data_IF_989242503438
#
_entry.id   IF_989242503438
#
_cell.length_a   1.000
_cell.length_b   1.000
_cell.length_c   1.000
_cell.angle_alpha   90.00
_cell.angle_beta   90.00
_cell.angle_gamma   90.00
#
_symmetry.space_group_name_H-M   'P 1'
#
loop_
_entity.id
_entity.type
_entity.pdbx_description
1 polymer ?
#
# COMPACT_ATOMS: atom_id res chain seq x y z
N UNK A 1 -18.46 2.71 -3.31
CA UNK A 1 -17.79 2.95 -2.12
C UNK A 1 -16.71 4.48 -2.11
N UNK A 2 -17.00 4.98 -0.87
CA UNK A 2 -16.43 6.28 -1.12
C UNK A 2 -14.76 6.57 -1.80
N UNK A 3 -13.84 7.80 -1.91
CA UNK A 3 -12.48 7.09 -1.66
C UNK A 3 -11.65 7.33 -0.33
N UNK A 4 -12.49 8.20 0.77
CA UNK A 4 -12.39 8.12 1.45
C UNK A 4 -12.39 7.18 2.52
N UNK A 5 -13.83 6.63 2.30
CA UNK A 5 -13.62 5.23 3.17
C UNK A 5 -13.10 3.77 2.67
N UNK A 6 -12.31 4.00 1.47
CA UNK A 6 -11.94 3.07 1.17
C UNK A 6 -10.14 3.14 2.08
N UNK A 7 -9.70 4.46 2.14
CA UNK A 7 -8.39 4.82 2.78
C UNK A 7 -8.43 4.12 4.43
N UNK A 8 -9.93 4.68 4.82
CA UNK A 8 -10.32 3.96 6.32
C UNK A 8 -10.50 2.89 6.42
N UNK A 9 -11.24 1.99 5.81
CA UNK A 9 -11.36 0.67 5.64
C UNK A 9 -9.64 -0.26 5.59
N UNK A 10 -8.98 0.69 4.86
CA UNK A 10 -7.30 0.03 4.86
C UNK A 10 -6.63 0.25 5.85
N UNK A 11 -7.16 1.63 6.35
CA UNK A 11 -6.02 2.09 7.44
C UNK A 11 -6.40 0.90 8.68
N UNK A 12 -8.11 0.42 8.69
CA UNK A 12 -8.67 -0.47 9.77
C UNK A 12 -8.15 -2.16 9.18
N UNK A 13 -7.33 -2.43 8.53
CA UNK A 13 -6.82 -3.18 7.88
C UNK A 13 -5.17 -4.11 8.74
N UNK A 14 -4.62 -2.67 8.44
CA UNK A 14 -3.43 -2.31 9.14
C UNK A 14 -3.59 -2.23 10.71
N UNK A 15 -4.15 -1.62 11.45
CA UNK A 15 -4.94 -1.93 12.67
C UNK A 15 -4.85 -3.25 13.32
N UNK A 16 -6.01 -3.76 12.47
CA UNK A 16 -6.41 -5.24 12.81
C UNK A 16 -5.03 -5.94 13.17
N UNK A 17 -3.88 -6.12 11.96
CA UNK A 17 -3.04 -6.79 11.68
C UNK A 17 -1.87 -6.50 12.85
N UNK A 18 -1.70 -4.97 13.54
CA UNK A 18 -1.08 -4.69 14.61
C UNK A 18 -1.28 -5.28 15.60
N UNK A 19 -2.48 -5.03 15.87
CA UNK A 19 -3.38 -5.39 17.09
C UNK A 19 -3.21 -6.86 17.23
N UNK A 20 -3.44 -8.10 16.12
CA UNK A 20 -2.37 -9.06 15.80
C UNK A 20 -1.70 -9.67 16.02
N UNK A 21 -0.33 -8.64 15.98
CA UNK A 21 0.67 -8.84 16.14
C UNK A 21 1.49 -8.92 17.84
N UNK A 22 0.81 -7.56 17.87
CA UNK A 22 0.82 -7.68 19.77
C UNK A 22 0.32 -8.23 20.34
N UNK A 23 -0.98 -8.96 19.80
CA UNK A 23 -1.75 -9.97 20.35
C UNK A 23 -0.44 -11.47 20.10
N UNK A 24 0.41 -11.18 19.78
CA UNK A 24 1.69 -12.81 19.21
C UNK A 24 2.46 -12.64 20.32
N UNK A 25 2.54 -11.10 20.31
CA UNK A 25 4.22 -10.91 21.19
C UNK A 25 3.64 -10.94 22.76
N UNK A 26 2.57 -10.07 23.19
CA UNK A 26 1.61 -10.76 24.54
C UNK A 26 1.74 -12.55 25.10
N UNK A 27 2.25 -13.45 24.33
CA UNK A 27 2.09 -14.97 23.99
C UNK A 27 3.81 -15.53 24.33
N UNK A 28 4.54 -14.81 23.70
CA UNK A 28 5.95 -14.67 23.67
C UNK A 28 7.03 -14.39 25.12
N UNK A 29 7.37 -14.90 25.11
CA UNK A 29 8.92 -13.82 25.91
C UNK A 29 10.29 -13.77 25.82
N UNK A 30 10.95 -13.08 26.28
CA UNK A 30 12.09 -12.74 25.05
C UNK A 30 13.12 -13.74 25.63
N UNK A 31 14.06 -14.46 24.83
CA UNK A 31 15.30 -15.78 25.31
C UNK A 31 16.20 -15.34 24.82
N UNK A 32 17.42 -14.91 25.60
CA UNK A 32 18.55 -14.90 25.21
C UNK A 32 19.02 -16.21 24.72
N UNK A 33 19.53 -16.27 23.42
CA UNK A 33 20.60 -17.35 22.76
C UNK A 33 21.54 -17.92 23.15
N UNK A 34 22.71 -18.03 24.01
CA UNK A 34 23.41 -17.74 23.91
C UNK A 34 24.93 -18.47 23.06
N UNK A 35 24.01 -19.60 22.48
CA UNK A 35 24.78 -20.55 21.69
C UNK A 35 25.44 -19.74 20.52
N UNK A 36 24.99 -18.19 19.96
CA UNK A 36 24.90 -18.25 18.41
C UNK A 36 24.85 -16.86 18.69
N UNK A 37 25.96 -16.07 19.32
CA UNK A 37 26.59 -14.56 19.81
C UNK A 37 25.34 -13.89 19.95
N UNK A 38 24.36 -14.29 21.20
CA UNK A 38 23.84 -13.34 21.71
C UNK A 38 22.41 -12.89 20.89
N UNK A 39 21.88 -13.26 19.89
CA UNK A 39 20.66 -13.00 19.21
C UNK A 39 19.35 -13.00 20.82
N UNK A 40 19.11 -12.01 20.70
CA UNK A 40 17.84 -11.71 21.30
C UNK A 40 16.28 -12.49 20.41
N UNK A 41 15.80 -13.37 20.95
CA UNK A 41 14.97 -14.27 20.42
C UNK A 41 13.27 -14.12 21.12
N UNK A 42 12.28 -14.14 20.63
CA UNK A 42 11.20 -14.43 21.06
C UNK A 42 10.59 -15.97 20.96
N UNK A 43 10.25 -16.53 22.23
CA UNK A 43 9.74 -17.99 22.09
C UNK A 43 8.33 -17.98 22.53
N UNK A 44 7.36 -18.69 22.40
CA UNK A 44 6.19 -18.75 22.99
C UNK A 44 6.10 -19.04 24.50
N UNK A 45 5.84 -18.95 25.77
CA UNK A 45 5.34 -18.94 27.02
C UNK A 45 5.15 -20.57 27.25
N UNK A 46 5.86 -21.39 27.90
CA UNK A 46 5.28 -22.84 28.09
C UNK A 46 4.03 -23.38 28.25
N UNK A 47 3.21 -22.27 28.60
CA UNK A 47 1.56 -22.70 28.98
C UNK A 47 0.90 -21.90 27.82
N UNK A 48 1.34 -20.86 26.88
CA UNK A 48 0.68 -20.37 26.37
C UNK A 48 1.06 -20.62 24.74
N UNK A 49 1.31 -21.66 24.44
CA UNK A 49 2.30 -22.14 23.15
C UNK A 49 1.06 -22.40 22.00
N UNK A 50 -0.08 -22.89 22.15
CA UNK A 50 -1.66 -22.82 21.26
C UNK A 50 -2.12 -21.55 20.80
N UNK A 51 -1.95 -20.31 21.55
CA UNK A 51 -2.52 -19.14 21.85
C UNK A 51 -1.45 -18.41 21.24
N UNK A 52 -0.14 -18.38 21.49
CA UNK A 52 0.66 -17.95 20.39
C UNK A 52 0.46 -18.66 19.05
N UNK A 53 0.61 -19.88 18.24
CA UNK A 53 0.42 -20.45 17.42
C UNK A 53 -1.00 -19.61 16.87
N UNK A 54 -1.82 -19.74 17.42
CA UNK A 54 -3.16 -18.96 16.91
C UNK A 54 -3.21 -17.33 16.22
N UNK A 55 -2.76 -16.79 17.55
CA UNK A 55 -2.12 -15.24 17.18
C UNK A 55 -1.43 -15.12 16.08
N UNK A 56 -0.37 -16.08 16.07
CA UNK A 56 0.48 -15.69 14.84
C UNK A 56 0.07 -16.28 13.54
N UNK A 57 -1.45 -17.03 13.62
CA UNK A 57 -1.75 -17.62 12.14
C UNK A 57 -2.34 -16.25 11.58
N UNK A 58 -3.20 -15.58 12.56
CA UNK A 58 -4.53 -14.52 12.71
C UNK A 58 -3.58 -13.71 12.23
N UNK A 59 -1.92 -13.25 12.56
CA UNK A 59 -1.13 -12.15 12.15
C UNK A 59 -0.57 -12.22 10.92
N UNK A 60 -0.24 -13.99 10.23
CA UNK A 60 0.05 -14.16 8.96
C UNK A 60 -1.48 -14.03 7.95
N UNK A 61 -2.58 -14.34 8.31
CA UNK A 61 -3.74 -13.77 7.39
C UNK A 61 -3.64 -12.47 7.27
N UNK A 62 -3.60 -11.89 8.20
CA UNK A 62 -4.04 -10.09 7.96
C UNK A 62 -3.10 -9.14 7.35
N UNK A 63 -1.71 -10.43 7.48
CA UNK A 63 -0.63 -8.96 7.26
C UNK A 63 -0.59 -9.02 5.32
N UNK A 64 -1.49 -10.27 4.45
CA UNK A 64 -1.61 -9.94 3.28
C UNK A 64 -2.52 -8.35 2.87
N UNK A 65 -3.37 -8.34 3.98
CA UNK A 65 -4.45 -7.00 3.80
C UNK A 65 -3.52 -5.99 4.05
N UNK A 66 -3.01 -6.16 4.88
CA UNK A 66 -1.96 -4.99 5.52
C UNK A 66 -0.54 -4.69 4.51
N UNK A 67 -0.49 -5.55 3.76
CA UNK A 67 0.67 -5.44 2.57
C UNK A 67 0.34 -4.63 1.53
N UNK A 68 -1.10 -5.09 1.23
CA UNK A 68 -2.02 -4.00 0.03
C UNK A 68 -2.64 -2.83 0.53
N UNK A 69 -2.70 -2.54 1.89
CA UNK A 69 -2.72 -0.98 2.47
C UNK A 69 -1.72 -0.54 2.15
N UNK A 70 0.05 -1.08 2.54
CA UNK A 70 1.38 0.01 2.63
C UNK A 70 1.38 0.13 1.18
N UNK A 71 1.20 -0.51 0.23
CA UNK A 71 1.74 -0.18 -0.99
C UNK A 71 0.94 1.42 -1.56
N UNK A 72 -0.49 1.52 -1.03
CA UNK A 72 -1.47 2.41 -1.44
C UNK A 72 -0.86 3.67 -0.46
N UNK A 73 -0.52 3.61 0.99
CA UNK A 73 0.07 4.06 1.84
C UNK A 73 0.95 5.32 0.76
N UNK A 74 1.83 4.98 0.39
CA UNK A 74 3.14 5.27 -0.46
C UNK A 74 4.56 4.81 0.97
N UNK A 75 4.06 4.34 2.04
CA UNK A 75 5.05 4.37 3.22
C UNK A 75 5.64 3.11 2.60
N UNK A 76 7.43 3.03 1.75
CA UNK A 76 7.74 1.83 2.08
C UNK A 76 8.92 1.65 3.56
N UNK A 77 9.36 1.24 3.82
CA UNK A 77 10.07 1.16 5.26
C UNK A 77 11.02 -0.62 4.77
N UNK A 78 12.25 -0.37 4.42
CA UNK A 78 12.79 -1.75 4.59
C UNK A 78 13.83 -1.68 5.45
N UNK A 79 14.17 -3.08 6.21
CA UNK A 79 15.16 -3.51 6.81
C UNK A 79 16.12 -3.90 6.14
N UNK A 80 17.40 -3.58 6.45
CA UNK A 80 18.65 -4.45 5.79
C UNK A 80 19.20 -5.19 7.00
N UNK A 81 19.40 -6.56 6.38
CA UNK A 81 19.88 -7.47 7.42
C UNK A 81 21.68 -7.12 7.21
N UNK A 82 21.87 -7.12 8.50
CA UNK A 82 23.92 -7.20 8.18
C UNK A 82 24.42 -8.09 7.72
N UNK A 83 25.36 -8.40 6.39
CA UNK A 83 26.24 -9.63 6.16
C UNK A 83 24.91 -9.90 5.14
N UNK A 84 24.19 -9.45 4.56
CA UNK A 84 23.03 -10.29 3.70
C UNK A 84 22.41 -9.25 2.49
N UNK A 85 22.41 -8.08 3.25
CA UNK A 85 21.76 -6.70 1.98
C UNK A 85 20.60 -6.78 1.36
N UNK A 86 20.11 -8.19 1.82
CA UNK A 86 18.24 -7.94 1.33
C UNK A 86 17.46 -6.74 1.93
N UNK A 87 16.64 -6.01 1.52
CA UNK A 87 15.88 -5.68 2.03
C UNK A 87 14.56 -6.13 2.53
N UNK A 88 14.43 -6.25 4.09
CA UNK A 88 13.44 -7.04 4.57
C UNK A 88 11.77 -6.02 5.06
N UNK A 89 11.03 -6.01 4.20
CA UNK A 89 9.21 -5.43 5.12
C UNK A 89 8.91 -6.20 5.86
N UNK A 90 8.70 -5.01 7.28
CA UNK A 90 8.15 -5.52 8.26
C UNK A 90 7.00 -5.98 8.44
N UNK A 91 5.86 -5.75 7.20
CA UNK A 91 4.73 -6.33 7.45
C UNK A 91 4.79 -7.86 6.63
N UNK A 92 5.65 -8.04 6.28
CA UNK A 92 5.32 -9.57 4.98
C UNK A 92 6.76 -10.63 5.44
N UNK A 93 7.50 -9.53 6.34
CA UNK A 93 8.26 -10.88 6.83
C UNK A 93 8.81 -10.64 8.59
N UNK A 94 6.97 -10.22 9.15
CA UNK A 94 7.15 -9.67 10.73
C UNK A 94 7.42 -10.86 11.48
N UNK A 95 7.51 -12.20 11.43
CA UNK A 95 8.29 -13.37 12.01
C UNK A 95 9.32 -13.02 11.92
N UNK A 96 10.51 -12.64 11.06
CA UNK A 96 11.57 -12.78 11.69
C UNK A 96 11.74 -11.53 12.59
N UNK A 97 11.08 -10.57 12.85
CA UNK A 97 11.30 -9.52 14.04
C UNK A 97 11.20 -10.70 15.60
N UNK A 98 10.77 -11.84 15.49
CA UNK A 98 10.78 -12.56 16.71
C UNK A 98 11.86 -13.48 16.66
N UNK A 99 12.58 -13.95 15.60
CA UNK A 99 13.62 -14.64 15.58
C UNK A 99 15.24 -13.45 15.67
N UNK A 100 15.08 -12.60 15.01
CA UNK A 100 15.94 -11.63 15.74
C UNK A 100 15.89 -10.19 16.07
N UNK A 101 15.45 -10.25 17.42
CA UNK A 101 15.13 -8.59 17.54
C UNK A 101 16.21 -7.81 17.47
N UNK A 102 16.94 -8.13 17.39
CA UNK A 102 18.53 -6.93 17.26
C UNK A 102 18.23 -6.68 15.39
N UNK A 103 18.37 -6.93 14.63
CA UNK A 103 18.21 -6.74 13.55
C UNK A 103 17.06 -6.00 12.86
N UNK A 104 15.69 -7.05 13.16
CA UNK A 104 14.49 -5.74 13.15
C UNK A 104 13.47 -6.05 14.98
N UNK A 105 13.82 -5.20 15.64
CA UNK A 105 12.79 -4.87 16.85
C UNK A 105 11.49 -5.25 16.39
N UNK A 106 10.49 -5.82 17.45
CA UNK A 106 9.05 -5.81 17.18
C UNK A 106 8.48 -4.46 17.17
N UNK A 107 8.97 -3.48 18.02
CA UNK A 107 8.57 -2.34 18.15
C UNK A 107 8.27 -1.71 16.77
N UNK A 108 9.42 -1.96 15.83
CA UNK A 108 9.50 -1.29 14.51
C UNK A 108 8.57 -1.94 13.55
N UNK A 109 7.54 -3.24 13.70
CA UNK A 109 6.58 -3.26 12.90
C UNK A 109 5.52 -2.75 13.41
N UNK A 110 5.42 -2.24 14.42
CA UNK A 110 4.38 -1.54 15.06
C UNK A 110 4.26 -0.26 14.80
N UNK A 111 5.87 0.47 15.13
CA UNK A 111 5.76 1.57 14.56
C UNK A 111 5.56 2.00 12.72
N UNK A 112 5.88 1.17 12.64
CA UNK A 112 5.77 0.94 10.64
C UNK A 112 4.33 0.61 10.26
N UNK A 113 3.70 0.38 11.28
CA UNK A 113 2.21 0.06 11.20
C UNK A 113 1.31 1.42 11.10
N UNK A 114 1.72 1.56 12.57
CA UNK A 114 1.14 3.27 12.94
C UNK A 114 1.67 4.33 12.00
N UNK A 115 3.07 4.42 11.34
CA UNK A 115 3.01 5.85 10.36
C UNK A 115 1.96 4.83 9.26
N UNK A 116 1.23 3.86 8.43
CA UNK A 116 1.31 3.35 7.77
C UNK A 116 -0.52 3.76 7.92
N UNK A 117 -1.02 3.66 9.00
CA UNK A 117 -2.51 4.29 9.29
C UNK A 117 -2.60 5.54 9.30
N UNK A 118 -1.74 6.72 10.03
CA UNK A 118 -1.53 7.71 9.75
C UNK A 118 -1.12 8.64 8.25
N UNK A 119 -0.67 7.80 7.75
CA UNK A 119 -0.86 8.07 6.16
C UNK A 119 -1.73 7.73 5.42
N UNK A 120 -2.48 6.85 5.73
CA UNK A 120 -4.22 6.08 5.17
C UNK A 120 -4.66 7.27 5.78
N UNK A 121 -5.01 7.68 7.07
CA UNK A 121 -5.91 8.47 7.64
C UNK A 121 -5.59 9.88 7.10
N UNK A 122 -4.12 10.56 6.87
CA UNK A 122 -4.79 11.72 6.05
C UNK A 122 -5.52 11.83 4.80
N UNK A 123 -4.69 10.98 4.06
CA UNK A 123 -5.25 10.29 2.45
C UNK A 123 -6.89 10.22 2.43
N UNK A 124 -7.59 9.89 3.44
CA UNK A 124 -9.15 9.65 3.75
C UNK A 124 -9.52 11.13 3.82
N UNK A 125 -8.87 11.71 4.72
CA UNK A 125 -9.54 13.45 5.38
C UNK A 125 -8.99 14.01 3.78
N UNK A 126 -7.87 14.15 3.23
CA UNK A 126 -8.01 15.06 1.91
C UNK A 126 -8.95 14.94 0.71
N UNK A 127 -9.21 13.10 0.97
CA UNK A 127 -10.37 12.68 0.23
C UNK A 127 -11.44 13.33 0.35
N UNK A 128 -11.97 13.43 1.72
CA UNK A 128 -13.32 14.19 1.97
C UNK A 128 -13.64 15.54 1.84
N UNK A 129 -12.12 16.20 2.15
CA UNK A 129 -12.23 17.63 2.07
C UNK A 129 -12.65 17.93 0.38
N UNK A 130 -11.91 17.28 -0.50
CA UNK A 130 -11.45 17.06 -1.79
C UNK A 130 -13.60 17.22 -2.12
N UNK A 131 -13.99 15.78 -1.38
CA UNK A 131 -15.35 15.65 -1.92
C UNK A 131 -16.72 16.94 -1.54
N UNK A 132 -16.34 17.24 -0.30
CA UNK A 132 -17.23 18.36 0.26
C UNK A 132 -16.83 19.69 -0.23
N UNK A 133 -15.96 20.08 -0.81
CA UNK A 133 -15.43 20.85 -1.93
C UNK A 133 -16.02 21.26 -3.13
N UNK A 134 -15.95 19.72 -4.16
CA UNK A 134 -17.02 19.46 -5.21
C UNK A 134 -18.03 19.06 -5.04
N UNK A 135 -18.82 19.03 -3.93
CA UNK A 135 -20.12 18.95 -3.54
C UNK A 135 -20.86 20.49 -3.94
N UNK A 136 -19.62 21.30 -3.08
CA UNK A 136 -20.28 22.76 -2.87
C UNK A 136 -19.78 23.32 -3.71
N UNK A 137 -19.18 22.96 -4.73
CA UNK A 137 -18.65 23.82 -6.23
C UNK A 137 -20.40 23.56 -7.03
N UNK A 138 -20.97 22.18 -7.35
CA UNK A 138 -21.64 21.83 -7.94
C UNK A 138 -22.97 22.47 -7.32
N UNK A 139 -23.20 22.43 -5.84
CA UNK A 139 -24.45 22.93 -5.56
C UNK A 139 -24.03 24.33 -5.52
N UNK A 140 -22.99 25.60 -5.67
CA UNK A 140 -23.19 26.82 -6.29
C UNK A 140 -23.56 27.19 -7.75
N UNK A 141 -23.18 25.74 -8.38
CA UNK A 141 -23.25 26.10 -10.09
C UNK A 141 -24.81 25.67 -9.86
N UNK A 142 -24.94 25.04 -9.38
CA UNK A 142 -26.82 24.28 -9.37
C UNK A 142 -27.98 25.08 -8.81
N UNK A 143 -27.20 26.26 -7.99
CA UNK A 143 -28.27 27.28 -7.33
C UNK A 143 -28.03 28.78 -8.39
N UNK A 144 -27.15 28.47 -9.37
CA UNK A 144 -27.10 29.81 -10.21
C UNK A 144 -28.20 30.38 -11.41
N UNK A 145 -28.84 29.18 -11.85
CA UNK A 145 -30.21 29.81 -12.31
C UNK A 145 -31.39 29.91 -11.70
N UNK A 146 -31.48 29.88 -10.49
CA UNK A 146 -32.37 30.27 -9.03
C UNK A 146 -32.29 31.76 -8.87
N UNK A 147 -30.99 31.84 -8.70
CA UNK A 147 -30.05 33.24 -8.37
C UNK A 147 -30.50 34.08 -9.28
N UNK A 148 -30.06 33.69 -10.79
CA UNK A 148 -30.59 34.88 -11.73
C UNK A 148 -32.05 35.22 -12.08
N UNK A 149 -33.23 33.86 -11.97
CA UNK A 149 -34.50 34.39 -11.82
C UNK A 149 -34.88 35.76 -10.80
N UNK A 150 -34.25 35.17 -9.77
CA UNK A 150 -34.86 36.04 -8.43
C UNK A 150 -34.33 37.81 -8.77
N UNK A 151 -33.13 38.18 -9.27
CA UNK A 151 -32.42 39.47 -9.88
C UNK A 151 -33.64 39.80 -10.63
N UNK A 152 -34.32 38.76 -11.76
CA UNK A 152 -34.76 39.34 -13.09
C UNK A 152 -36.37 39.70 -12.57
N UNK A 153 -37.02 38.77 -11.49
CA UNK A 153 -37.96 39.26 -10.60
C UNK A 153 -38.07 40.47 -9.81
N UNK A 154 -37.49 41.05 -9.50
CA UNK A 154 -36.97 42.52 -8.84
C UNK A 154 -37.29 43.51 -10.30
N UNK A 155 -37.93 43.81 -10.57
CA UNK A 155 -38.48 44.85 -11.62
C UNK A 155 -38.39 45.94 -11.07
N UNK A 156 -37.35 46.71 -11.75
CA UNK A 156 -37.12 47.63 -12.68
C UNK A 156 -37.95 48.06 -13.63
N UNK A 157 -39.36 48.89 -13.80
CA UNK A 157 -40.11 48.93 -14.27
C UNK A 157 -39.55 50.09 -15.72
N UNK A 158 -38.23 50.40 -15.86
CA UNK A 158 -37.76 51.32 -17.30
C UNK A 158 -36.69 50.74 -17.92
N UNK A 159 -36.52 49.30 -17.94
CA UNK A 159 -35.46 48.50 -18.48
C UNK A 159 -35.71 47.86 -19.71
N UNK A 160 -36.43 48.01 -20.54
CA UNK A 160 -37.19 47.12 -22.11
C UNK A 160 -36.08 47.35 -22.78
N UNK A 161 -35.30 47.95 -22.72
CA UNK A 161 -34.25 48.45 -23.39
C UNK A 161 -32.42 47.61 -23.42
N UNK A 162 -32.11 46.84 -21.92
CA UNK A 162 -31.20 46.21 -21.51
C UNK A 162 -30.88 44.76 -21.66
N UNK A 163 -32.74 44.70 -21.00
CA UNK A 163 -32.72 42.82 -21.35
C UNK A 163 -32.33 42.10 -22.72
N UNK A 164 -32.19 42.67 -23.59
CA UNK A 164 -31.41 42.47 -25.06
C UNK A 164 -30.17 42.17 -25.20
N UNK A 165 -29.59 42.94 -24.49
CA UNK A 165 -28.21 43.24 -24.46
C UNK A 165 -27.35 41.92 -23.29
N UNK A 166 -27.77 41.87 -22.31
CA UNK A 166 -28.05 40.52 -21.09
C UNK A 166 -28.18 38.97 -21.86
N UNK A 167 -29.09 39.05 -22.32
CA UNK A 167 -29.17 37.80 -23.89
C UNK A 167 -28.16 37.53 -24.13
N UNK A 168 -27.97 38.51 -25.28
CA UNK A 168 -26.62 37.91 -26.18
C UNK A 168 -25.17 37.33 -25.33
N UNK A 169 -24.71 38.49 -24.26
CA UNK A 169 -23.60 38.26 -22.91
C UNK A 169 -23.53 36.79 -22.68
N UNK A 170 -24.99 36.19 -22.00
CA UNK A 170 -25.44 34.54 -21.85
C UNK A 170 -24.99 33.79 -23.45
N UNK A 171 -25.47 34.13 -23.92
CA UNK A 171 -25.12 32.93 -24.96
C UNK A 171 -24.05 33.54 -25.59
N UNK A 172 -22.81 34.81 -25.70
CA UNK A 172 -21.60 34.57 -26.22
C UNK A 172 -20.93 33.78 -24.85
N UNK A 173 -21.27 33.88 -23.71
CA UNK A 173 -20.38 33.61 -22.76
C UNK A 173 -20.77 31.71 -22.44
N UNK A 174 -22.12 31.15 -22.99
CA UNK A 174 -22.14 29.46 -23.01
C UNK A 174 -21.54 29.62 -23.96
N UNK A 175 -21.69 30.20 -25.28
CA UNK A 175 -20.42 29.37 -26.56
C UNK A 175 -19.20 29.62 -26.62
N UNK A 176 -18.65 30.22 -25.86
CA UNK A 176 -17.18 30.63 -25.61
C UNK A 176 -16.67 29.42 -24.35
N UNK A 177 -17.39 29.09 -23.53
CA UNK A 177 -17.09 28.31 -22.97
C UNK A 177 -17.46 27.04 -23.35
N UNK A 178 -18.46 26.68 -24.29
CA UNK A 178 -19.07 25.14 -24.65
C UNK A 178 -17.88 25.14 -25.64
N UNK A 179 -17.52 26.30 -26.48
CA UNK A 179 -16.66 25.89 -27.27
C UNK A 179 -14.83 25.70 -26.97
N UNK A 180 -14.72 26.35 -25.61
CA UNK A 180 -13.23 26.03 -24.92
C UNK A 180 -13.47 24.91 -24.46
N UNK A 181 -14.21 24.13 -23.95
CA UNK A 181 -14.81 22.76 -23.07
C UNK A 181 -14.42 21.59 -24.66
N UNK A 182 -15.02 22.33 -25.90
CA UNK A 182 -14.86 20.81 -26.58
C UNK A 182 -13.60 20.99 -27.46
N UNK A 183 -12.94 22.13 -27.28
CA UNK A 183 -11.60 22.00 -28.17
C UNK A 183 -10.44 21.90 -26.88
N UNK A 184 -10.93 21.72 -25.67
CA UNK A 184 -10.11 21.32 -25.03
C UNK A 184 -10.33 19.62 -24.70
N UNK A 185 -11.19 19.01 -24.86
CA UNK A 185 -11.63 18.03 -25.62
C UNK A 185 -10.86 17.22 -26.33
N UNK A 186 -11.24 18.15 -27.13
CA UNK A 186 -10.12 17.31 -28.43
C UNK A 186 -8.54 17.13 -28.59
N UNK A 187 -7.84 18.19 -27.65
CA UNK A 187 -6.86 18.50 -27.70
C UNK A 187 -6.29 17.41 -26.26
N UNK A 188 -7.22 17.00 -25.59
CA UNK A 188 -6.98 16.04 -24.65
C UNK A 188 -7.01 14.75 -24.89
N UNK A 189 -7.65 14.04 -26.47
CA UNK A 189 -7.38 13.38 -26.48
C UNK A 189 -6.71 12.64 -27.48
N UNK A 190 -5.91 13.83 -28.55
CA UNK A 190 -5.04 13.77 -29.51
C UNK A 190 -3.49 13.59 -28.38
N UNK A 191 -3.50 14.44 -27.15
CA UNK A 191 -2.37 13.93 -26.61
C UNK A 191 -2.31 12.72 -25.70
N UNK A 192 -3.63 12.06 -25.36
CA UNK A 192 -3.91 10.62 -24.69
C UNK A 192 -3.35 9.70 -25.77
N UNK A 193 -3.56 9.88 -27.27
CA UNK A 193 -3.67 8.89 -28.44
C UNK A 193 -1.75 8.73 -28.89
N UNK A 194 -1.11 10.23 -28.63
CA UNK A 194 0.47 10.60 -28.98
C UNK A 194 1.13 9.32 -27.92
N UNK A 195 0.68 10.01 -26.75
CA UNK A 195 1.02 8.95 -25.49
C UNK A 195 1.22 6.98 -25.68
N UNK A 196 -0.18 6.69 -26.21
CA UNK A 196 -0.20 5.41 -26.73
C UNK A 196 0.30 4.63 -27.60
N UNK A 197 0.27 5.22 -28.78
CA UNK A 197 1.46 4.96 -29.61
C UNK A 197 3.04 4.91 -29.76
N UNK A 198 3.27 6.03 -28.73
CA UNK A 198 5.12 6.16 -28.17
C UNK A 198 5.43 4.58 -27.12
N UNK A 199 4.26 4.20 -26.59
CA UNK A 199 4.52 3.29 -25.66
C UNK A 199 4.55 1.92 -26.49
N UNK A 200 4.33 1.55 -27.77
CA UNK A 200 4.46 0.24 -28.57
C UNK A 200 5.82 -0.10 -29.18
N UNK A 201 6.75 1.19 -29.13
CA UNK A 201 8.03 0.27 -29.62
C UNK A 201 9.21 0.47 -28.93
N UNK A 202 8.94 -1.04 -27.79
CA UNK A 202 9.90 -1.56 -27.71
C UNK A 202 10.00 -3.17 -27.06
N UNK A 203 9.73 -3.62 -28.14
CA UNK A 203 10.09 -5.70 -27.39
C UNK A 203 10.83 -6.49 -28.38
N UNK A 204 12.27 -6.01 -28.95
CA UNK A 204 12.64 -7.29 -29.75
C UNK A 204 12.70 -8.37 -29.36
N UNK A 205 12.15 -9.54 -29.68
CA UNK A 205 12.33 -11.03 -28.86
C UNK A 205 14.08 -11.62 -29.74
N UNK A 206 14.99 -11.99 -28.70
CA UNK A 206 15.29 -12.50 -28.76
C UNK A 206 15.42 -14.16 -28.45
N UNK A 207 15.45 -15.35 -29.35
CA UNK A 207 15.18 -16.37 -29.30
C UNK A 207 17.05 -16.96 -29.33
N UNK A 208 17.18 -17.15 -27.48
CA UNK A 208 18.64 -18.34 -27.55
C UNK A 208 18.10 -19.12 -26.78
N UNK A 209 18.11 -20.34 -27.05
CA UNK A 209 17.33 -21.65 -26.05
C UNK A 209 18.57 -22.61 -26.87
N UNK A 210 19.54 -22.92 -26.62
CA UNK A 210 20.53 -24.46 -26.59
C UNK A 210 19.81 -24.98 -26.33
N UNK A 211 19.70 -26.78 -26.74
CA UNK A 211 19.11 -27.39 -25.70
C UNK A 211 20.34 -28.50 -24.77
N UNK A 212 20.51 -28.78 -23.71
CA UNK A 212 21.13 -29.29 -23.19
C UNK A 212 20.84 -30.65 -22.98
N UNK A 213 21.58 -32.05 -23.65
CA UNK A 213 21.15 -33.17 -23.28
C UNK A 213 21.18 -33.97 -22.26
N UNK A 214 20.44 -34.77 -22.20
CA UNK A 214 20.62 -35.70 -20.97
C UNK A 214 21.23 -36.86 -20.79
N UNK A 215 21.53 -36.81 -19.03
CA UNK A 215 22.09 -38.70 -18.62
C UNK A 215 23.29 -39.20 -18.99
N UNK A 216 23.72 -39.63 -17.47
CA UNK A 216 24.32 -40.83 -17.45
C UNK A 216 24.93 -40.94 -15.73
N UNK A 217 24.21 -41.30 -14.56
CA UNK A 217 24.17 -42.75 -14.03
C UNK A 217 25.14 -43.75 -14.00
N UNK A 218 25.66 -43.66 -12.81
CA UNK A 218 26.57 -44.74 -12.66
C UNK A 218 26.70 -44.63 -10.87
N UNK A 219 26.00 -45.14 -10.07
CA UNK A 219 26.29 -45.95 -8.49
C UNK A 219 27.04 -47.19 -8.75
N UNK A 220 27.39 -47.37 -7.23
CA UNK A 220 28.44 -47.79 -6.41
C UNK A 220 29.05 -48.83 -6.94
N UNK A 221 30.42 -49.88 -5.94
CA UNK A 221 30.15 -50.12 -4.56
C UNK A 221 31.13 -50.24 -3.40
N UNK A 222 31.16 -50.29 -2.22
CA UNK A 222 31.27 -50.83 -1.01
C UNK A 222 32.91 -50.30 -0.67
N UNK A 223 32.84 -50.39 0.71
CA UNK A 223 34.15 -50.78 1.64
C UNK A 223 34.20 -50.08 3.35
N UNK A 224 34.34 -51.20 3.81
CA UNK A 224 33.87 -50.88 5.71
C UNK A 224 34.86 -51.04 5.97
N UNK A 225 35.45 -50.01 7.32
CA UNK A 225 36.03 -50.35 8.71
C UNK A 225 36.47 -48.64 8.90
N UNK A 226 36.58 -48.48 10.41
CA UNK A 226 36.90 -49.17 11.67
C UNK A 226 36.56 -48.04 12.69
N UNK A 227 35.70 -48.74 13.95
CA UNK A 227 36.09 -48.84 15.10
C UNK A 227 37.48 -47.97 15.51
N UNK A 228 37.42 -47.08 16.74
CA UNK A 228 37.90 -47.02 17.82
C UNK A 228 37.50 -46.28 18.98
N UNK A 229 37.08 -46.41 20.37
CA UNK A 229 36.15 -46.17 20.84
C UNK A 229 37.59 -45.58 22.20
N UNK A 230 37.07 -44.97 23.57
CA UNK A 230 37.29 -43.88 24.06
C UNK A 230 38.76 -44.19 25.08
N UNK A 231 39.14 -43.04 25.62
CA UNK A 231 40.39 -43.01 26.85
C UNK A 231 40.18 -42.06 27.61
N UNK A 232 40.22 -42.38 29.01
CA UNK A 232 39.62 -41.64 30.02
C UNK A 232 41.60 -40.75 31.55
N UNK A 233 40.69 -39.95 31.33
CA UNK A 233 41.34 -39.21 32.74
C UNK A 233 42.91 -39.05 32.72
N UNK A 234 42.79 -38.02 34.21
CA UNK A 234 44.04 -37.93 35.15
C UNK A 234 44.58 -36.56 34.72
N UNK A 235 45.16 -35.73 36.20
CA UNK A 235 44.77 -35.47 37.04
C UNK A 235 44.76 -34.46 37.39
#
# INVERSE_FOLDING_TARGET
>A
MKRSEHYRRMAQDVARFRDAFQSVLTHMEPVREYMTGSLMAFRPKAAEKAEAAAASQKASQLAGRAKRAQMQSGISRTFVVPKVEVPIDPITRWDHSLRDARVMPPQQVVNTCDLIIGALEEKAERAEAIDRTFVGRLATTAALPARVRSIVEEDHPGLGKVGFAAGVFGQIVVTVVGGLILVGATAGVATLWKNVVQTSSASTPSPTVAPSTAVATTEPPTGPTATTAPAPTSK
#
